data_IF_129158421474
#
_entry.id   IF_129158421474
#
_cell.length_a   1.000
_cell.length_b   1.000
_cell.length_c   1.000
_cell.angle_alpha   90.00
_cell.angle_beta   90.00
_cell.angle_gamma   90.00
#
_symmetry.space_group_name_H-M   'P 1'
#
loop_
_entity.id
_entity.type
_entity.pdbx_description
1 polymer ?
#
# COMPACT_ATOMS: atom_id res chain seq x y z
N UNK A 1 51.03 7.88 50.32
CA UNK A 1 50.74 7.19 48.65
C UNK A 1 48.82 7.08 48.89
N UNK A 2 48.33 8.25 49.23
CA UNK A 2 47.00 8.65 49.67
C UNK A 2 46.54 10.01 48.92
N UNK A 3 47.15 10.90 47.95
CA UNK A 3 47.21 12.01 47.54
C UNK A 3 46.85 11.58 46.13
N UNK A 4 47.42 10.87 45.65
CA UNK A 4 47.62 10.92 44.21
C UNK A 4 46.37 10.22 43.07
N UNK A 5 45.64 9.75 44.33
CA UNK A 5 43.95 9.32 44.02
C UNK A 5 43.17 9.99 43.82
N UNK A 6 43.08 11.13 44.07
CA UNK A 6 41.85 12.07 44.50
C UNK A 6 41.72 12.84 42.72
N UNK A 7 43.09 12.93 42.62
CA UNK A 7 42.75 13.75 41.43
C UNK A 7 42.58 12.99 40.11
N UNK A 8 42.45 12.02 40.12
CA UNK A 8 41.97 10.48 39.18
C UNK A 8 40.21 10.67 39.20
N UNK A 9 39.71 11.11 40.25
CA UNK A 9 38.24 10.67 40.86
C UNK A 9 37.89 12.19 40.82
N UNK A 10 38.27 13.00 40.79
CA UNK A 10 38.15 14.87 40.15
C UNK A 10 38.16 14.62 38.39
N UNK A 11 38.98 13.89 37.91
CA UNK A 11 38.80 14.10 36.14
C UNK A 11 37.67 13.32 35.59
N UNK A 12 37.47 12.69 36.40
CA UNK A 12 35.76 11.53 35.69
C UNK A 12 34.68 12.50 36.26
N UNK A 13 34.66 13.79 37.09
CA UNK A 13 33.46 14.45 37.59
C UNK A 13 33.23 15.23 35.97
N UNK A 14 34.04 16.07 35.25
CA UNK A 14 33.92 16.34 34.23
C UNK A 14 33.21 16.31 32.80
N UNK A 15 32.77 15.03 32.99
CA UNK A 15 31.78 14.77 32.48
C UNK A 15 30.53 13.84 32.89
N UNK A 16 29.98 15.54 33.42
CA UNK A 16 28.36 15.25 34.03
C UNK A 16 27.70 16.21 33.22
N UNK A 17 26.54 15.75 32.18
CA UNK A 17 25.96 17.17 31.36
C UNK A 17 26.14 17.41 30.40
N UNK A 18 25.99 16.99 29.00
CA UNK A 18 25.58 17.96 28.11
C UNK A 18 24.39 17.69 28.60
N UNK A 19 24.27 19.43 28.84
CA UNK A 19 22.58 19.42 29.30
C UNK A 19 21.56 18.99 27.93
N UNK A 20 21.13 18.05 28.34
CA UNK A 20 19.95 18.01 27.72
C UNK A 20 18.80 18.92 28.58
N UNK A 21 18.66 19.55 28.21
CA UNK A 21 17.88 20.96 28.18
C UNK A 21 16.41 20.78 28.38
N UNK A 22 15.69 20.27 28.97
CA UNK A 22 14.22 20.09 28.53
C UNK A 22 13.37 21.40 28.11
N UNK A 23 12.77 21.59 26.99
CA UNK A 23 11.97 22.66 26.39
C UNK A 23 11.09 22.54 26.33
N UNK A 24 9.85 22.95 26.97
CA UNK A 24 8.26 22.79 26.45
C UNK A 24 7.93 23.12 25.54
N UNK A 25 7.20 22.66 24.21
CA UNK A 25 6.90 23.24 23.10
C UNK A 25 6.33 24.34 22.99
N UNK A 26 5.91 25.16 24.05
CA UNK A 26 5.05 26.23 23.43
C UNK A 26 6.10 27.74 24.14
N UNK A 27 7.75 26.98 24.48
CA UNK A 27 8.55 27.90 24.63
C UNK A 27 9.77 27.78 23.80
N UNK A 28 9.55 26.63 22.95
CA UNK A 28 10.81 26.75 21.75
C UNK A 28 10.64 27.42 20.73
N UNK A 29 11.72 28.65 20.73
CA UNK A 29 11.97 29.75 20.08
C UNK A 29 13.15 29.34 18.77
N UNK A 30 13.10 29.65 17.71
CA UNK A 30 14.76 30.14 16.93
C UNK A 30 14.98 31.20 17.15
N UNK A 31 16.06 31.93 17.40
CA UNK A 31 16.86 32.38 17.43
C UNK A 31 17.06 33.02 15.77
N UNK A 32 17.37 34.25 15.35
CA UNK A 32 17.83 34.73 14.16
C UNK A 32 19.25 34.25 13.81
N UNK A 33 19.84 33.84 14.68
CA UNK A 33 21.05 32.95 14.35
C UNK A 33 20.87 31.43 14.38
N UNK A 34 19.45 31.14 13.93
CA UNK A 34 19.54 29.61 13.91
C UNK A 34 19.76 28.90 14.72
N UNK A 35 19.97 29.07 15.83
CA UNK A 35 19.75 28.25 17.29
C UNK A 35 18.63 28.07 18.36
N UNK A 36 18.03 27.13 18.51
CA UNK A 36 16.88 26.36 18.83
C UNK A 36 17.12 26.97 20.19
N UNK A 37 16.18 28.03 20.85
CA UNK A 37 16.82 28.77 22.16
C UNK A 37 15.48 28.54 23.03
N UNK A 38 15.71 27.48 24.36
CA UNK A 38 14.79 27.68 25.39
C UNK A 38 14.53 29.02 25.79
N UNK A 39 13.43 29.27 25.92
CA UNK A 39 13.04 30.60 26.90
C UNK A 39 12.53 29.78 28.28
N UNK A 40 12.99 30.99 29.13
CA UNK A 40 12.73 31.01 30.43
C UNK A 40 11.42 30.82 30.47
N UNK A 41 10.69 28.95 31.04
CA UNK A 41 9.18 28.97 31.09
C UNK A 41 9.07 28.88 32.57
N UNK A 42 8.04 29.97 32.91
CA UNK A 42 7.30 30.34 33.81
C UNK A 42 6.42 29.37 34.88
N UNK A 43 6.32 28.47 33.75
CA UNK A 43 5.07 27.32 34.00
C UNK A 43 5.46 25.96 33.66
N UNK A 44 5.64 25.01 34.52
CA UNK A 44 5.97 23.40 34.35
C UNK A 44 5.42 22.76 35.52
N UNK A 45 4.12 22.56 36.05
CA UNK A 45 4.29 21.83 37.22
C UNK A 45 4.77 20.45 37.05
N UNK A 46 5.04 19.83 36.07
CA UNK A 46 5.65 18.91 36.15
C UNK A 46 6.48 18.47 35.06
N UNK A 47 7.57 18.09 34.97
CA UNK A 47 8.98 17.59 34.29
C UNK A 47 8.81 16.81 33.09
N UNK A 48 7.61 15.91 33.16
CA UNK A 48 7.49 15.04 32.20
C UNK A 48 6.71 15.46 31.00
N UNK A 49 6.77 16.62 30.75
CA UNK A 49 6.08 17.14 29.46
C UNK A 49 7.39 17.71 28.70
N UNK A 50 8.36 17.56 28.88
CA UNK A 50 9.26 18.22 27.87
C UNK A 50 9.71 17.49 26.77
N UNK A 51 10.23 18.05 25.39
CA UNK A 51 10.60 17.42 24.20
C UNK A 51 11.79 17.80 24.73
N UNK A 52 12.43 16.84 23.85
CA UNK A 52 14.05 16.81 23.81
C UNK A 52 14.80 17.36 22.13
N UNK A 53 13.90 17.68 21.21
CA UNK A 53 14.82 18.09 20.18
C UNK A 53 13.31 18.49 19.32
N UNK A 54 13.59 19.00 18.22
CA UNK A 54 12.53 19.25 17.13
C UNK A 54 12.67 17.97 16.07
N UNK A 55 10.95 17.43 16.12
CA UNK A 55 10.83 16.18 15.35
C UNK A 55 9.87 16.25 14.35
N UNK A 56 10.45 15.79 13.32
CA UNK A 56 9.22 15.77 11.59
C UNK A 56 8.79 14.10 11.93
N UNK A 57 7.73 14.10 11.90
CA UNK A 57 6.89 12.82 11.41
C UNK A 57 6.19 12.62 10.35
N UNK A 58 5.56 11.45 9.82
CA UNK A 58 5.02 12.11 8.62
C UNK A 58 3.66 11.38 9.71
N UNK A 59 2.27 11.67 8.83
CA UNK A 59 1.05 11.42 9.78
C UNK A 59 0.23 10.94 8.23
N UNK A 60 -0.16 9.90 7.91
CA UNK A 60 -1.12 9.51 6.44
C UNK A 60 -2.22 8.85 6.69
N UNK A 61 -3.60 9.28 5.63
CA UNK A 61 -4.64 8.24 6.03
C UNK A 61 -4.42 7.53 5.65
N UNK A 62 -3.45 6.14 4.69
CA UNK A 62 -3.43 4.99 4.68
C UNK A 62 -1.84 4.36 4.57
N UNK A 63 -1.31 3.82 4.72
CA UNK A 63 0.19 3.01 4.69
C UNK A 63 -0.14 1.81 3.56
N UNK A 64 -1.64 1.33 3.45
CA UNK A 64 -1.99 0.63 2.44
C UNK A 64 -2.73 0.52 1.51
N UNK A 65 -2.32 0.84 0.28
CA UNK A 65 -3.82 1.70 -0.60
C UNK A 65 -3.79 0.54 -1.75
N UNK A 66 -5.00 0.88 -2.72
CA UNK A 66 -5.23 -0.09 -4.05
C UNK A 66 -4.90 1.32 -4.73
N UNK A 67 -4.56 0.90 -6.20
CA UNK A 67 -4.13 1.65 -7.33
C UNK A 67 -5.78 2.13 -7.66
N UNK A 68 -5.61 3.51 -7.82
CA UNK A 68 -6.90 4.64 -8.11
C UNK A 68 -7.45 4.57 -6.82
N UNK A 69 -6.92 4.76 -5.53
CA UNK A 69 -7.35 5.23 -4.04
C UNK A 69 -6.53 6.65 -4.02
N UNK A 70 -7.36 7.49 -3.40
CA UNK A 70 -6.51 8.84 -2.98
C UNK A 70 -5.54 8.82 -1.39
N UNK A 71 -4.80 9.33 -1.40
CA UNK A 71 -4.20 8.74 -0.23
C UNK A 71 -3.36 10.48 -0.02
N UNK A 72 -3.55 10.80 1.44
CA UNK A 72 -2.66 12.29 2.07
C UNK A 72 -2.01 11.86 3.23
N UNK A 73 -0.26 12.47 2.76
CA UNK A 73 0.32 12.44 4.10
C UNK A 73 0.22 13.59 4.34
N UNK A 74 0.24 14.08 5.35
CA UNK A 74 0.73 15.11 6.10
C UNK A 74 2.11 15.08 6.31
N UNK A 75 2.85 16.21 6.62
CA UNK A 75 4.13 16.31 7.41
C UNK A 75 4.16 17.15 8.45
N UNK A 76 4.42 17.11 9.85
CA UNK A 76 3.58 17.28 11.10
C UNK A 76 5.38 17.86 11.67
N UNK A 77 5.39 18.45 12.18
CA UNK A 77 6.38 18.94 13.06
C UNK A 77 6.08 19.24 14.59
N UNK A 78 7.14 19.13 15.90
CA UNK A 78 6.27 19.48 17.17
C UNK A 78 6.45 21.07 17.77
N UNK A 79 6.52 21.82 17.03
CA UNK A 79 7.08 23.45 17.18
C UNK A 79 5.72 23.97 16.25
N UNK A 80 4.77 25.03 17.29
CA UNK A 80 3.93 25.17 16.06
C UNK A 80 4.23 26.89 15.65
N UNK A 81 3.32 27.31 14.93
CA UNK A 81 3.87 28.79 14.74
C UNK A 81 5.14 29.21 14.00
N UNK A 82 6.03 28.45 13.29
CA UNK A 82 7.08 28.79 12.73
C UNK A 82 6.89 28.64 11.18
N UNK A 83 7.02 30.03 10.84
CA UNK A 83 8.00 29.67 9.09
C UNK A 83 8.88 29.06 8.20
N UNK A 84 8.50 27.70 7.78
CA UNK A 84 8.84 26.71 7.69
C UNK A 84 8.63 26.33 6.04
N UNK A 85 9.66 25.51 5.30
CA UNK A 85 9.33 24.90 4.00
C UNK A 85 9.30 23.84 4.34
N UNK A 86 8.49 23.22 3.63
CA UNK A 86 8.48 21.33 3.52
C UNK A 86 9.36 21.01 2.26
N UNK A 87 9.86 19.79 2.38
CA UNK A 87 10.23 19.21 1.20
C UNK A 87 9.94 17.74 1.50
N UNK A 88 9.56 16.75 0.13
CA UNK A 88 8.81 15.68 0.27
C UNK A 88 9.46 14.98 -0.32
N UNK A 89 11.01 13.35 -0.35
CA UNK A 89 11.18 12.61 -0.77
C UNK A 89 10.73 11.44 -1.21
N UNK A 90 10.39 10.71 -2.18
CA UNK A 90 10.24 9.20 -2.59
C UNK A 90 11.33 8.66 -2.64
N UNK A 91 11.88 6.95 -2.22
CA UNK A 91 13.20 6.65 -2.48
C UNK A 91 14.35 7.20 -2.83
N UNK A 92 14.70 8.21 -1.73
CA UNK A 92 15.76 8.88 -2.06
C UNK A 92 15.68 10.29 -3.19
N UNK A 93 14.37 10.51 -3.77
CA UNK A 93 14.10 11.18 -4.93
C UNK A 93 13.44 12.39 -4.39
N UNK A 94 13.62 13.63 -4.77
CA UNK A 94 13.04 14.79 -4.35
C UNK A 94 11.74 14.93 -5.26
N UNK A 95 10.30 15.51 -4.55
CA UNK A 95 9.60 15.62 -5.43
C UNK A 95 9.33 17.10 -5.34
N UNK A 96 9.99 17.60 -6.42
CA UNK A 96 10.35 18.89 -6.85
C UNK A 96 8.77 19.96 -6.94
N UNK A 97 7.75 19.67 -7.14
CA UNK A 97 6.45 20.35 -7.32
C UNK A 97 5.43 19.87 -5.98
N UNK A 98 6.22 19.33 -4.93
CA UNK A 98 5.36 19.09 -3.79
C UNK A 98 5.82 19.71 -2.28
N UNK A 99 5.53 21.15 -1.99
CA UNK A 99 6.45 21.94 -1.30
C UNK A 99 5.54 22.06 -0.12
N UNK A 100 4.35 21.90 0.25
CA UNK A 100 3.13 21.94 0.61
C UNK A 100 3.39 20.88 2.06
N UNK A 101 3.11 21.19 3.26
CA UNK A 101 3.06 20.39 4.63
C UNK A 101 1.68 19.04 3.79
N UNK A 102 1.15 19.34 2.68
CA UNK A 102 0.22 17.93 2.50
C UNK A 102 0.53 17.73 1.63
N UNK A 103 0.97 16.34 0.66
CA UNK A 103 0.76 15.58 -0.50
C UNK A 103 -0.41 14.69 -0.14
N UNK A 104 -1.24 15.51 -0.91
CA UNK A 104 -2.10 14.42 -1.62
C UNK A 104 -1.94 13.77 -3.49
N UNK A 105 -2.45 12.57 -3.37
CA UNK A 105 -2.67 12.13 -4.78
C UNK A 105 -3.14 11.06 -4.86
N UNK A 106 -3.63 10.75 -6.10
CA UNK A 106 -4.50 9.27 -6.55
C UNK A 106 -3.25 8.41 -6.89
N UNK A 107 -3.17 7.73 -5.98
CA UNK A 107 -1.93 6.56 -6.30
C UNK A 107 -1.93 5.45 -7.23
N UNK A 108 -0.77 4.83 -8.06
CA UNK A 108 -0.78 4.54 -8.88
C UNK A 108 0.27 3.06 -8.37
N UNK A 109 0.65 1.70 -8.76
CA UNK A 109 1.72 1.04 -8.36
C UNK A 109 3.08 1.37 -8.06
N UNK A 110 3.47 2.68 -9.43
CA UNK A 110 4.47 3.39 -9.55
C UNK A 110 4.30 4.28 -8.16
N UNK A 111 3.47 4.83 -7.14
CA UNK A 111 4.04 5.77 -6.69
C UNK A 111 3.66 5.21 -5.12
N UNK A 112 4.21 3.66 -4.98
CA UNK A 112 4.45 2.90 -3.76
C UNK A 112 5.65 3.06 -3.64
N UNK A 113 6.23 3.32 -2.20
CA UNK A 113 7.60 3.75 -2.02
C UNK A 113 8.03 3.97 -0.92
N UNK A 114 9.02 4.69 -0.10
CA UNK A 114 9.67 4.91 1.06
C UNK A 114 9.30 6.77 0.78
N UNK A 115 8.36 6.77 1.58
CA UNK A 115 7.97 8.91 1.53
C UNK A 115 8.93 9.40 2.89
N UNK A 116 10.03 10.11 2.56
CA UNK A 116 10.32 10.93 3.78
C UNK A 116 10.06 12.50 3.64
N UNK A 117 10.14 13.25 5.07
CA UNK A 117 9.49 14.25 4.60
C UNK A 117 10.80 15.64 5.49
N UNK A 118 11.19 16.57 5.25
CA UNK A 118 11.79 17.59 5.58
C UNK A 118 11.34 18.57 5.68
N UNK A 119 11.78 19.14 6.82
CA UNK A 119 10.74 20.93 7.50
C UNK A 119 12.30 21.60 7.65
N UNK A 120 12.50 22.63 7.11
CA UNK A 120 13.76 23.42 6.83
C UNK A 120 13.14 24.86 6.93
N UNK A 121 13.89 24.95 8.54
CA UNK A 121 13.11 26.19 9.40
C UNK A 121 14.49 26.65 9.26
N UNK A 122 14.74 28.44 10.45
CA UNK A 122 16.10 28.70 10.86
C UNK A 122 17.00 28.26 11.62
N UNK A 123 15.81 27.34 12.68
CA UNK A 123 16.49 26.38 13.46
C UNK A 123 17.39 25.25 12.79
N UNK A 124 17.04 24.93 11.77
CA UNK A 124 18.23 24.20 10.79
C UNK A 124 17.06 23.28 10.02
N UNK A 125 17.67 21.96 9.66
CA UNK A 125 16.85 21.20 8.67
C UNK A 125 16.70 19.64 9.13
N UNK A 126 15.18 19.21 9.30
CA UNK A 126 14.92 18.27 10.10
C UNK A 126 14.33 17.13 9.36
N UNK A 127 14.47 16.05 9.32
CA UNK A 127 14.12 14.68 8.73
C UNK A 127 12.96 13.98 9.13
N UNK A 128 12.34 13.80 8.51
CA UNK A 128 10.84 12.16 9.73
C UNK A 128 12.20 11.14 9.49
N UNK A 129 11.35 9.99 9.96
CA UNK A 129 11.46 8.91 9.52
C UNK A 129 10.65 8.27 8.45
N UNK A 130 11.13 7.39 7.99
CA UNK A 130 10.93 6.37 6.81
C UNK A 130 9.16 6.40 7.17
N UNK A 131 8.55 6.83 5.77
CA UNK A 131 6.87 6.28 6.03
C UNK A 131 6.81 5.60 4.32
N UNK A 132 6.75 4.25 4.73
CA UNK A 132 6.57 2.84 3.77
C UNK A 132 4.96 3.19 2.72
N UNK A 133 4.76 3.57 2.12
CA UNK A 133 3.46 3.10 1.71
C UNK A 133 3.24 2.21 0.42
N UNK A 134 2.63 1.28 0.54
CA UNK A 134 2.34 0.16 -0.59
C UNK A 134 1.07 0.38 -1.40
N UNK A 135 1.15 -0.18 -2.30
CA UNK A 135 -0.21 -0.20 -3.65
C UNK A 135 -0.46 -1.45 -4.16
N UNK A 136 -1.76 -2.03 -4.32
CA UNK A 136 -1.70 -3.42 -4.59
C UNK A 136 -2.32 -2.89 -5.99
N UNK A 137 -2.46 -4.02 -6.79
CA UNK A 137 -3.07 -3.79 -8.66
C UNK A 137 -3.56 -5.14 -8.66
N UNK A 138 -5.15 -5.17 -7.77
CA UNK A 138 -5.79 -6.36 -8.54
C UNK A 138 -6.19 -6.58 -9.49
N UNK A 139 -6.28 -5.69 -10.48
CA UNK A 139 -6.19 -5.87 -11.91
C UNK A 139 -5.80 -6.91 -12.64
N UNK A 140 -4.68 -6.87 -12.63
CA UNK A 140 -3.87 -8.34 -13.15
C UNK A 140 -4.40 -9.38 -12.65
N UNK A 141 -4.49 -9.61 -11.32
CA UNK A 141 -5.42 -10.66 -10.74
C UNK A 141 -6.85 -11.54 -11.10
N UNK A 142 -7.74 -10.64 -11.30
CA UNK A 142 -8.37 -10.17 -11.86
C UNK A 142 -8.70 -10.85 -12.93
N UNK A 143 -7.98 -9.68 -13.90
CA UNK A 143 -7.94 -10.59 -15.68
C UNK A 143 -7.39 -12.25 -15.98
N UNK A 144 -6.43 -12.87 -14.60
CA UNK A 144 -6.00 -13.73 -14.57
C UNK A 144 -6.80 -14.69 -14.21
N UNK A 145 -8.09 -14.31 -13.32
CA UNK A 145 -9.05 -15.36 -12.91
C UNK A 145 -10.03 -15.36 -13.35
N UNK A 146 -10.30 -14.14 -14.53
CA UNK A 146 -11.67 -14.17 -15.79
C UNK A 146 -11.04 -15.14 -16.87
N UNK A 147 -9.66 -15.35 -17.03
CA UNK A 147 -9.12 -15.77 -18.55
C UNK A 147 -8.73 -18.16 -17.80
N UNK A 148 -8.44 -17.86 -16.50
CA UNK A 148 -8.48 -19.48 -16.02
C UNK A 148 -10.29 -19.89 -16.34
N UNK A 149 -11.25 -18.92 -15.56
CA UNK A 149 -12.30 -19.20 -15.64
C UNK A 149 -13.33 -19.79 -17.22
N UNK A 150 -12.79 -18.38 -18.13
CA UNK A 150 -12.91 -18.66 -19.35
C UNK A 150 -12.33 -19.93 -20.63
N UNK A 151 -11.58 -20.07 -19.80
CA UNK A 151 -10.73 -21.33 -20.82
C UNK A 151 -11.43 -22.89 -20.29
N UNK A 152 -11.25 -22.79 -18.95
CA UNK A 152 -12.12 -23.88 -18.12
C UNK A 152 -13.35 -24.24 -18.81
N UNK A 153 -14.58 -22.87 -18.82
CA UNK A 153 -15.67 -23.55 -19.43
C UNK A 153 -15.46 -23.32 -20.83
N UNK A 154 -14.93 -23.31 -22.08
CA UNK A 154 -14.68 -23.48 -23.29
C UNK A 154 -13.92 -25.17 -23.06
N UNK A 155 -13.26 -25.67 -22.45
CA UNK A 155 -13.16 -26.90 -22.44
C UNK A 155 -14.46 -27.89 -21.63
N UNK A 156 -14.88 -27.29 -20.97
CA UNK A 156 -16.28 -28.02 -20.35
C UNK A 156 -17.20 -28.05 -21.56
N UNK A 157 -17.07 -26.67 -21.81
CA UNK A 157 -18.34 -26.98 -23.31
C UNK A 157 -18.19 -27.83 -24.57
N UNK A 158 -16.62 -28.02 -24.65
CA UNK A 158 -16.03 -28.94 -25.58
C UNK A 158 -16.17 -30.39 -25.56
N UNK A 159 -15.95 -30.24 -24.17
CA UNK A 159 -15.90 -31.83 -23.63
C UNK A 159 -17.73 -32.08 -23.74
N UNK A 160 -18.26 -31.51 -23.34
CA UNK A 160 -19.83 -31.27 -23.23
C UNK A 160 -20.45 -32.02 -24.50
N UNK A 161 -19.65 -30.97 -25.85
CA UNK A 161 -20.31 -31.21 -27.31
C UNK A 161 -20.03 -32.28 -27.44
N UNK A 162 -18.38 -32.60 -27.00
CA UNK A 162 -17.93 -33.76 -27.81
C UNK A 162 -18.86 -35.11 -27.04
N UNK A 163 -19.08 -35.39 -25.89
CA UNK A 163 -19.83 -36.25 -25.36
C UNK A 163 -21.15 -36.48 -26.20
N UNK A 164 -22.17 -35.39 -26.27
CA UNK A 164 -23.46 -34.76 -26.89
C UNK A 164 -23.17 -35.69 -28.36
N UNK A 165 -22.44 -35.03 -29.18
CA UNK A 165 -22.02 -35.99 -30.19
C UNK A 165 -21.62 -37.43 -30.35
N UNK A 166 -20.94 -37.82 -29.56
CA UNK A 166 -21.33 -39.32 -29.41
C UNK A 166 -21.97 -39.96 -29.24
N UNK A 167 -22.61 -39.55 -28.00
CA UNK A 167 -23.95 -39.84 -27.83
C UNK A 167 -25.06 -39.81 -29.04
N UNK A 168 -24.58 -38.96 -29.67
CA UNK A 168 -25.97 -38.61 -30.86
C UNK A 168 -25.55 -39.54 -31.98
N UNK A 169 -24.26 -39.48 -32.49
CA UNK A 169 -24.10 -40.64 -33.06
C UNK A 169 -24.40 -42.34 -32.74
N UNK A 170 -24.09 -42.62 -31.69
CA UNK A 170 -24.62 -43.96 -31.31
C UNK A 170 -25.84 -44.08 -31.36
N UNK A 171 -27.11 -43.17 -31.23
CA UNK A 171 -28.16 -43.51 -31.65
C UNK A 171 -29.03 -43.12 -32.70
N UNK A 172 -27.96 -42.36 -33.79
CA UNK A 172 -27.92 -42.99 -34.78
C UNK A 172 -28.07 -44.03 -35.53
N UNK A 173 -27.03 -44.34 -34.95
CA UNK A 173 -26.07 -45.82 -35.30
C UNK A 173 -27.59 -46.75 -35.48
N UNK A 174 -27.71 -46.81 -34.05
CA UNK A 174 -29.20 -47.55 -33.48
C UNK A 174 -30.51 -47.65 -34.30
N UNK A 175 -31.03 -46.15 -34.83
CA UNK A 175 -31.99 -45.78 -35.48
C UNK A 175 -31.90 -46.33 -37.15
N UNK A 176 -30.38 -46.44 -37.65
CA UNK A 176 -30.25 -46.94 -38.81
C UNK A 176 -30.35 -48.06 -38.94
N UNK A 177 -30.33 -49.01 -37.65
CA UNK A 177 -29.93 -50.77 -37.61
C UNK A 177 -31.33 -50.74 -37.51
N UNK A 178 -32.45 -49.93 -36.94
CA UNK A 178 -33.74 -50.45 -37.17
C UNK A 178 -34.30 -50.35 -38.40
N UNK A 179 -33.91 -49.41 -38.96
CA UNK A 179 -34.79 -49.03 -40.77
C UNK A 179 -34.33 -50.16 -41.57
N UNK A 180 -33.17 -50.62 -41.57
CA UNK A 180 -33.09 -51.66 -42.10
C UNK A 180 -33.72 -53.22 -42.40
N UNK A 181 -33.75 -53.04 -41.10
CA UNK A 181 -34.47 -54.81 -41.01
C UNK A 181 -36.32 -54.27 -41.45
N UNK A 182 -36.90 -53.16 -40.99
CA UNK A 182 -37.82 -52.49 -41.78
C UNK A 182 -37.91 -53.18 -43.25
N UNK A 183 -37.16 -52.73 -43.77
CA UNK A 183 -36.75 -52.55 -45.29
C UNK A 183 -36.73 -54.18 -45.43
N UNK A 184 -36.75 -55.11 -44.85
CA UNK A 184 -36.80 -56.93 -45.17
C UNK A 184 -37.99 -56.83 -45.46
N UNK A 185 -38.67 -56.76 -44.08
CA UNK A 185 -40.44 -57.07 -43.79
C UNK A 185 -41.27 -56.52 -44.65
N UNK A 186 -41.24 -55.65 -45.31
CA UNK A 186 -42.34 -54.81 -46.45
C UNK A 186 -42.56 -55.55 -47.22
N UNK A 187 -42.61 -56.37 -47.27
CA UNK A 187 -43.28 -57.72 -48.87
C UNK A 187 -44.55 -56.81 -49.77
N UNK A 188 -44.71 -57.05 -50.58
CA UNK A 188 -45.60 -56.56 -51.77
C UNK A 188 -47.31 -57.12 -51.24
N UNK A 189 -48.32 -55.42 -50.48
CA UNK A 189 -49.38 -56.13 -50.60
C UNK A 189 -49.94 -57.20 -51.10
N UNK A 190 -50.75 -57.89 -51.56
CA UNK A 190 -51.77 -58.78 -52.00
C UNK A 190 -52.77 -58.05 -52.27
N UNK A 191 -53.07 -57.22 -53.93
CA UNK A 191 -54.25 -56.86 -54.45
C UNK A 191 -55.38 -58.29 -54.17
N UNK A 192 -56.49 -57.73 -53.31
CA UNK A 192 -57.78 -58.69 -52.91
C UNK A 192 -58.79 -57.25 -53.99
N UNK A 193 -59.14 -58.33 -55.22
CA UNK A 193 -60.30 -57.71 -55.47
C UNK A 193 -61.21 -57.57 -55.03
N UNK A 194 -61.97 -56.18 -55.06
CA UNK A 194 -63.84 -55.88 -54.56
C UNK A 194 -64.68 -56.60 -55.61
N UNK A 195 -65.23 -57.34 -54.87
CA UNK A 195 -66.75 -57.85 -55.44
C UNK A 195 -67.73 -56.91 -55.15
N UNK A 196 -68.63 -56.91 -55.29
CA UNK A 196 -69.94 -56.37 -55.35
C UNK A 196 -71.01 -56.52 -54.98
#
# INVERSE_FOLDING_TARGET
MRELSLHLVLGHLLISHVASTCIPVECLRCNVTGEALADSCGLCPNITDCINDFKVFINGTQSEAQEGDDITLTCLHNISDMNVTYKWNKDGTELKNKKGQKLSRKVLSKDAGEYICSVQSLCGNYTSSPHDVTVHNNSVILLVICGVAALALVLVLGLAMKFKLEKDKARHRERMQQRAQIGQTGGPTPFTPRDS
#
